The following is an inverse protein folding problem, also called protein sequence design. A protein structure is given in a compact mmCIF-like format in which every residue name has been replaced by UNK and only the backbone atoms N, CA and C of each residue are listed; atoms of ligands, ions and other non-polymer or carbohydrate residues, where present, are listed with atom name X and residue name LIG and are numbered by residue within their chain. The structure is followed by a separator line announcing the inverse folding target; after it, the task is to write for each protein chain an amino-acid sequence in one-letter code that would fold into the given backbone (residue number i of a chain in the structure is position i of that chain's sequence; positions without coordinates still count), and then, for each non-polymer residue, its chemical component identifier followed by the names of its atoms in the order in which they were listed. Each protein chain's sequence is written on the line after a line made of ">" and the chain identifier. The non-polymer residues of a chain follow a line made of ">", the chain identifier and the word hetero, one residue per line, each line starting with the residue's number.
data_IF_033641823090
#
_entry.id   IF_033641823090
#
_cell.length_a   1.000
_cell.length_b   1.000
_cell.length_c   1.000
_cell.angle_alpha   90.00
_cell.angle_beta   90.00
_cell.angle_gamma   90.00
#
_symmetry.space_group_name_H-M   'P 1'
#
loop_
_entity.id
_entity.type
_entity.pdbx_description
1 polymer ?
#
# COMPACT_ATOMS: atom_id res chain seq x y z
N UNK A 1 12.74 13.23 28.32
CA UNK A 1 13.05 12.00 27.59
C UNK A 1 11.13 11.48 27.29
N UNK A 2 10.79 11.74 28.17
CA UNK A 2 9.53 10.19 28.09
C UNK A 2 8.18 11.19 27.19
N UNK A 3 8.44 12.84 26.97
CA UNK A 3 7.00 13.63 26.29
C UNK A 3 7.38 13.45 25.28
N UNK A 4 8.09 13.11 24.91
CA UNK A 4 8.46 13.13 23.42
C UNK A 4 8.02 11.77 22.57
N UNK A 5 7.98 10.75 22.86
CA UNK A 5 8.11 9.21 23.27
C UNK A 5 6.41 9.10 22.76
N UNK A 6 5.16 9.77 23.81
CA UNK A 6 3.50 9.85 24.04
C UNK A 6 3.27 10.55 22.74
N UNK A 7 4.33 11.93 22.11
CA UNK A 7 3.42 12.47 21.53
C UNK A 7 3.57 11.81 19.78
N UNK A 8 4.21 11.22 19.40
CA UNK A 8 4.94 10.59 18.44
C UNK A 8 4.04 9.15 18.09
N UNK A 9 3.60 8.25 19.49
CA UNK A 9 3.03 6.96 19.29
C UNK A 9 1.52 7.66 18.79
N UNK A 10 1.08 8.88 19.26
CA UNK A 10 -0.48 9.07 18.77
C UNK A 10 -0.33 9.86 17.69
N UNK A 11 0.73 10.19 16.89
CA UNK A 11 0.57 10.72 15.34
C UNK A 11 0.48 9.52 14.20
N UNK A 12 1.30 8.37 14.46
CA UNK A 12 1.23 7.24 14.05
C UNK A 12 0.96 5.89 13.91
N UNK A 13 -0.54 6.27 14.71
CA UNK A 13 -1.36 4.70 14.88
C UNK A 13 -2.07 3.94 13.68
N UNK A 14 -1.60 4.77 12.17
CA UNK A 14 -1.99 4.31 11.37
C UNK A 14 -0.73 3.49 10.47
N UNK A 15 0.49 4.36 10.79
CA UNK A 15 2.19 3.40 10.51
C UNK A 15 2.10 2.38 11.51
N UNK A 16 1.57 1.96 12.93
CA UNK A 16 1.64 0.66 13.28
C UNK A 16 0.72 -0.12 13.48
N UNK A 17 0.05 -0.26 12.35
CA UNK A 17 -1.00 -1.04 11.90
C UNK A 17 -0.12 -2.47 10.99
N UNK A 18 0.97 -2.60 10.10
CA UNK A 18 1.47 -3.20 9.38
C UNK A 18 2.87 -2.52 8.85
N UNK A 19 3.68 -3.43 9.24
CA UNK A 19 5.40 -3.25 8.61
C UNK A 19 4.90 -3.60 6.40
N UNK A 20 4.50 -4.29 6.43
CA UNK A 20 3.92 -5.09 5.12
C UNK A 20 3.83 -4.22 3.97
N UNK A 21 3.09 -3.07 4.04
CA UNK A 21 3.33 -2.28 2.71
C UNK A 21 4.56 -1.28 2.17
N UNK A 22 5.48 -1.36 3.97
CA UNK A 22 6.58 -0.55 3.74
C UNK A 22 7.80 -1.14 2.91
N UNK A 23 7.36 -2.93 3.48
CA UNK A 23 8.63 -3.89 2.75
C UNK A 23 8.21 -4.11 1.21
N UNK A 24 6.71 -4.45 1.15
CA UNK A 24 6.40 -5.25 -0.09
C UNK A 24 6.14 -4.26 -1.33
N UNK A 25 5.12 -3.06 -0.78
CA UNK A 25 4.85 -2.02 -2.10
C UNK A 25 5.84 -1.55 -2.96
N UNK A 26 7.40 -1.44 -2.49
CA UNK A 26 8.88 -0.66 -3.20
C UNK A 26 9.04 -2.15 -4.44
N UNK A 27 8.93 -2.69 -4.22
CA UNK A 27 8.83 -3.88 -5.39
C UNK A 27 7.97 -4.14 -6.09
N UNK A 28 6.63 -4.53 -5.41
CA UNK A 28 5.62 -4.47 -6.29
C UNK A 28 5.32 -3.52 -7.40
N UNK A 29 5.05 -2.27 -6.99
CA UNK A 29 5.03 -1.22 -7.58
C UNK A 29 6.06 -0.73 -8.39
N UNK A 30 7.38 -1.01 -8.13
CA UNK A 30 8.44 -1.15 -9.54
C UNK A 30 7.97 -1.79 -10.52
N UNK A 31 7.59 -3.05 -10.29
CA UNK A 31 7.50 -3.89 -11.21
C UNK A 31 6.04 -3.52 -11.95
N UNK A 32 5.25 -3.21 -11.34
CA UNK A 32 3.56 -2.54 -12.14
C UNK A 32 4.08 -1.60 -13.46
N UNK A 33 5.14 -0.50 -12.43
CA UNK A 33 5.18 0.80 -13.16
C UNK A 33 6.16 0.27 -14.82
N UNK A 34 7.27 -0.73 -14.18
CA UNK A 34 8.00 -1.29 -15.63
C UNK A 34 7.38 -1.78 -16.26
N UNK A 35 6.42 -2.83 -15.60
CA UNK A 35 5.96 -3.80 -16.63
C UNK A 35 6.52 -5.03 -16.86
N UNK A 36 7.14 -5.34 -15.89
CA UNK A 36 8.13 -6.41 -15.77
C UNK A 36 9.12 -6.57 -14.60
N UNK A 37 10.24 -7.74 -14.89
CA UNK A 37 11.12 -7.81 -13.69
C UNK A 37 11.83 -5.90 -13.54
N UNK A 38 11.62 -5.16 -12.61
CA UNK A 38 12.10 -3.87 -12.71
C UNK A 38 13.64 -3.75 -12.34
N UNK A 39 14.64 -2.50 -12.80
CA UNK A 39 15.78 -2.14 -12.40
C UNK A 39 15.92 -2.33 -10.64
N UNK A 40 17.21 -2.41 -10.34
CA UNK A 40 17.44 -2.12 -8.93
C UNK A 40 16.95 -0.78 -8.33
N UNK A 41 17.12 -0.01 -9.21
CA UNK A 41 16.95 1.58 -8.85
C UNK A 41 15.87 2.41 -8.91
N UNK A 42 15.03 1.38 -9.61
CA UNK A 42 13.25 1.81 -9.45
C UNK A 42 12.73 0.84 -8.06
N UNK A 43 13.67 0.24 -7.72
CA UNK A 43 12.72 -0.64 -6.45
C UNK A 43 13.51 0.87 -5.39
N UNK A 44 14.92 1.26 -5.58
CA UNK A 44 15.21 1.87 -4.61
C UNK A 44 14.33 3.46 -4.46
N UNK A 45 14.30 3.77 -5.76
CA UNK A 45 13.55 4.99 -5.53
C UNK A 45 11.71 5.29 -5.05
N UNK A 46 11.74 3.98 -5.40
CA UNK A 46 10.48 3.69 -5.06
C UNK A 46 10.28 3.63 -2.99
N UNK A 47 11.45 2.92 -2.75
CA UNK A 47 11.73 2.40 -0.98
C UNK A 47 12.03 3.92 -0.48
N UNK A 48 12.72 4.93 -1.37
CA UNK A 48 13.09 5.96 -0.81
C UNK A 48 11.80 7.14 -0.98
N UNK A 49 10.89 6.53 -1.42
CA UNK A 49 9.58 7.77 -2.11
C UNK A 49 8.84 7.18 -0.47
N UNK A 50 8.80 5.74 -0.09
CA UNK A 50 7.71 5.26 1.00
C UNK A 50 8.50 5.37 2.31
N UNK A 51 9.81 5.77 2.27
CA UNK A 51 10.34 6.19 3.32
C UNK A 51 10.06 7.72 3.88
N UNK A 52 9.92 8.45 2.92
CA UNK A 52 9.62 9.86 3.14
C UNK A 52 8.14 10.06 3.35
N UNK A 53 7.37 9.32 2.67
CA UNK A 53 6.02 9.68 2.99
C UNK A 53 6.24 9.08 4.66
N UNK A 54 6.07 7.76 5.26
CA UNK A 54 6.81 8.28 6.49
C UNK A 54 7.06 8.50 7.37
N UNK A 55 8.26 9.33 7.27
CA UNK A 55 9.12 10.14 7.95
C UNK A 55 8.65 11.39 8.08
N UNK A 56 7.54 12.00 6.73
CA UNK A 56 8.04 13.18 6.82
C UNK A 56 6.31 13.57 6.17
N UNK A 57 5.43 12.37 6.07
CA UNK A 57 4.46 12.67 5.33
C UNK A 57 3.09 12.99 6.34
N UNK A 58 1.65 13.08 5.49
CA UNK A 58 0.84 12.97 6.26
C UNK A 58 0.10 11.56 6.61
N UNK A 59 -1.46 11.25 7.03
CA UNK A 59 -2.24 10.24 7.03
C UNK A 59 -2.39 10.45 5.60
N UNK A 60 -2.90 11.45 4.99
CA UNK A 60 -3.55 12.12 3.70
C UNK A 60 -2.92 11.52 3.01
N UNK A 61 -1.48 11.84 3.14
CA UNK A 61 -0.71 11.69 1.97
C UNK A 61 -0.06 10.23 1.61
N UNK A 62 -0.23 9.54 2.91
CA UNK A 62 -0.44 7.99 2.74
C UNK A 62 -1.44 7.27 2.22
N UNK A 63 -2.16 7.88 2.56
CA UNK A 63 -3.83 7.21 1.87
C UNK A 63 -4.10 7.42 0.47
N UNK A 64 -3.55 8.64 0.39
CA UNK A 64 -3.57 8.98 -0.99
C UNK A 64 -2.43 8.01 -1.78
N UNK A 65 -0.92 7.55 -1.60
CA UNK A 65 -0.42 7.26 -2.13
C UNK A 65 -0.51 5.62 -2.36
N UNK A 66 -1.43 5.37 -1.22
CA UNK A 66 -2.16 3.49 -1.38
C UNK A 66 -3.38 3.71 -2.22
N UNK A 67 -4.29 4.51 -2.31
CA UNK A 67 -5.07 4.60 -3.29
C UNK A 67 -4.14 4.70 -5.05
N UNK A 68 -3.33 5.41 -5.10
CA UNK A 68 -2.64 5.13 -6.24
C UNK A 68 -2.00 4.17 -7.03
N UNK A 69 -1.51 2.97 -6.15
CA UNK A 69 -1.36 2.23 -6.00
C UNK A 69 -2.70 1.03 -6.31
N UNK A 70 -3.82 1.41 -5.82
CA UNK A 70 -4.88 0.47 -6.81
C UNK A 70 -5.12 1.06 -7.55
N UNK A 71 -4.79 1.78 -8.07
CA UNK A 71 -5.50 2.61 -9.50
C UNK A 71 -4.40 1.99 -10.67
N UNK A 72 -2.97 1.80 -10.33
CA UNK A 72 -1.65 0.83 -10.64
C UNK A 72 -2.03 -0.11 -11.03
N UNK A 73 -2.59 -0.88 -9.64
CA UNK A 73 -3.31 -2.90 -10.32
C UNK A 73 -4.52 -2.79 -10.99
N UNK A 74 -5.45 -1.97 -11.09
CA UNK A 74 -6.33 -1.64 -12.30
C UNK A 74 -5.61 -1.37 -13.81
N UNK A 75 -5.00 -0.62 -14.16
CA UNK A 75 -4.53 -0.34 -15.44
C UNK A 75 -3.48 -1.45 -15.71
N UNK A 76 -3.30 -2.34 -15.13
CA UNK A 76 -2.59 -3.45 -15.12
C UNK A 76 -3.48 -4.79 -15.55
N UNK A 77 -4.79 -4.75 -15.12
CA UNK A 77 -5.68 -5.78 -15.19
C UNK A 77 -5.50 -6.82 -16.35
N UNK A 78 -4.92 -6.65 -17.89
CA UNK A 78 -5.10 -7.34 -18.39
C UNK A 78 -3.88 -7.90 -18.89
N UNK A 79 -2.50 -7.41 -18.11
CA UNK A 79 -1.35 -7.51 -18.44
C UNK A 79 -0.58 -9.15 -18.71
N UNK A 80 -0.45 -9.68 -19.81
CA UNK A 80 0.14 -11.32 -19.60
C UNK A 80 1.54 -12.07 -19.00
N UNK A 81 2.15 -10.47 -18.68
CA UNK A 81 3.25 -10.67 -18.25
C UNK A 81 2.95 -11.86 -16.72
N UNK A 82 4.19 -12.56 -16.53
CA UNK A 82 3.63 -13.37 -14.94
C UNK A 82 4.45 -12.54 -13.99
N UNK A 83 5.32 -11.85 -13.97
CA UNK A 83 6.02 -10.70 -13.13
C UNK A 83 4.98 -9.79 -12.33
N UNK A 84 4.24 -8.56 -13.91
CA UNK A 84 3.23 -8.33 -13.32
C UNK A 84 1.85 -8.97 -12.64
N UNK A 85 1.53 -10.02 -13.01
CA UNK A 85 0.78 -10.15 -12.64
C UNK A 85 0.83 -10.68 -10.74
N UNK A 86 1.88 -11.47 -10.66
CA UNK A 86 2.66 -11.51 -9.38
C UNK A 86 2.52 -10.37 -8.53
N UNK A 87 3.37 -9.57 -8.96
CA UNK A 87 3.35 -7.92 -8.02
C UNK A 87 1.90 -7.67 -8.12
N UNK A 88 1.00 -7.79 -9.28
CA UNK A 88 -0.78 -7.29 -8.72
C UNK A 88 -0.97 -8.03 -7.87
N UNK A 89 -0.70 -9.14 -7.87
CA UNK A 89 -1.66 -10.47 -6.95
C UNK A 89 -0.72 -9.56 -5.30
N UNK A 90 0.59 -9.70 -4.83
CA UNK A 90 1.13 -9.58 -3.75
C UNK A 90 0.43 -7.42 -3.59
N UNK A 91 0.55 -7.02 -4.24
CA UNK A 91 -0.10 -5.61 -3.69
C UNK A 91 -1.73 -5.95 -3.49
N UNK A 92 -2.67 -6.56 -4.10
CA UNK A 92 -3.47 -6.20 -3.74
C UNK A 92 -3.71 -6.97 -2.38
N UNK A 93 -3.22 -8.15 -1.94
CA UNK A 93 -2.70 -8.99 -0.92
C UNK A 93 -2.83 -7.99 0.40
N UNK A 94 -1.52 -6.94 0.22
CA UNK A 94 -1.03 -6.22 0.92
C UNK A 94 -2.09 -5.03 1.68
N UNK A 95 -2.42 -4.27 0.19
CA UNK A 95 -3.39 -3.53 0.68
C UNK A 95 -4.65 -3.78 1.21
N UNK A 96 -4.87 -4.80 1.01
CA UNK A 96 -6.25 -5.65 1.39
C UNK A 96 -6.15 -5.73 2.89
N UNK A 97 -4.86 -6.61 3.55
CA UNK A 97 -4.89 -6.09 5.04
C UNK A 97 -4.87 -5.02 5.68
N UNK A 98 -3.87 -4.29 5.16
CA UNK A 98 -3.41 -2.41 5.76
C UNK A 98 -5.17 -2.10 5.90
N UNK A 99 -5.71 -2.11 4.85
CA UNK A 99 -7.38 -1.72 4.52
C UNK A 99 -8.20 -1.94 5.87
N UNK A 100 -8.18 -3.89 5.79
CA UNK A 100 -8.99 -3.95 6.57
C UNK A 100 -8.50 -3.62 8.40
N UNK A 101 -7.68 -3.64 8.31
CA UNK A 101 -6.82 -3.16 9.72
C UNK A 101 -7.44 -1.75 10.26
N UNK A 102 -7.43 -0.93 9.11
CA UNK A 102 -8.36 0.49 9.55
C UNK A 102 -9.43 0.22 10.22
N UNK A 103 -10.08 -0.78 10.10
CA UNK A 103 -11.58 -0.87 10.64
C UNK A 103 -11.51 -1.22 12.10
N UNK A 104 -10.49 -1.73 12.72
CA UNK A 104 -10.40 -1.71 14.18
C UNK A 104 -9.64 -0.24 14.83
N UNK A 105 -9.56 0.81 14.64
CA UNK A 105 -8.96 1.45 15.14
C UNK A 105 -9.65 2.71 14.91
N UNK A 106 -9.57 3.80 15.61
CA UNK A 106 -10.66 5.17 15.97
C UNK A 106 -9.90 6.05 14.96
N UNK A 107 -10.75 6.56 14.17
CA UNK A 107 -10.39 7.63 13.22
C UNK A 107 -11.10 7.35 11.85
N UNK A 108 -10.72 8.35 10.84
CA UNK A 108 -11.48 8.66 9.36
C UNK A 108 -10.42 7.54 8.65
N UNK A 109 -10.18 6.74 9.15
CA UNK A 109 -8.91 5.92 7.66
C UNK A 109 -10.19 4.92 7.26
N UNK A 110 -10.98 4.51 8.18
CA UNK A 110 -11.88 3.33 7.58
C UNK A 110 -12.75 3.84 6.93
N UNK A 111 -13.30 5.61 6.94
CA UNK A 111 -14.33 5.73 6.38
C UNK A 111 -13.69 6.27 4.51
N UNK A 112 -12.19 6.72 4.31
CA UNK A 112 -11.74 7.35 3.74
C UNK A 112 -11.30 6.16 2.73
N UNK A 113 -10.77 4.94 2.91
CA UNK A 113 -10.44 3.54 2.44
C UNK A 113 -11.79 2.52 2.15
N UNK A 114 -12.78 3.07 2.31
CA UNK A 114 -13.86 2.17 2.22
C UNK A 114 -14.12 2.20 0.46
N UNK A 115 -14.01 2.68 -0.18
CA UNK A 115 -14.37 2.06 -1.41
C UNK A 115 -13.11 1.51 -2.13
N UNK A 116 -11.91 1.74 -1.65
CA UNK A 116 -10.70 0.76 -2.26
C UNK A 116 -10.97 -0.62 -1.73
N UNK A 117 -11.42 -0.09 -0.54
CA UNK A 117 -11.70 -1.95 0.37
C UNK A 117 -13.03 -2.43 -0.42
N UNK A 118 -13.91 -2.29 -0.76
CA UNK A 118 -15.04 -3.13 -1.42
C UNK A 118 -14.10 -3.75 -3.15
N UNK A 119 -13.47 -2.80 -3.63
CA UNK A 119 -13.19 -2.90 -4.80
C UNK A 119 -11.61 -3.98 -4.65
N UNK A 120 -10.79 -4.17 -3.91
CA UNK A 120 -9.64 -4.84 -3.39
C UNK A 120 -10.74 -6.30 -3.07
N UNK A 121 -11.42 -6.20 -2.30
CA UNK A 121 -12.35 -7.66 -2.15
C UNK A 121 -12.64 -8.37 -3.30
N UNK A 122 -13.43 -7.85 -4.27
CA UNK A 122 -13.49 -8.00 -5.40
C UNK A 122 -12.51 -8.69 -6.09
N UNK A 123 -11.20 -8.51 -6.52
CA UNK A 123 -10.18 -8.44 -6.82
C UNK A 123 -9.81 -9.96 -6.49
N UNK A 124 -9.90 -9.81 -4.94
CA UNK A 124 -9.56 -11.04 -4.20
C UNK A 124 -10.40 -12.29 -4.15
N UNK A 125 -11.44 -11.91 -4.59
CA UNK A 125 -12.85 -13.07 -4.60
C UNK A 125 -12.73 -13.78 -6.37
N UNK A 126 -12.55 -12.88 -7.24
CA UNK A 126 -11.90 -13.26 -8.37
C UNK A 126 -10.65 -14.45 -9.02
N UNK A 127 -10.11 -14.52 -7.72
CA UNK A 127 -8.70 -15.18 -8.16
C UNK A 127 -8.96 -16.44 -7.55
N UNK A 128 -10.16 -17.07 -6.82
CA UNK A 128 -10.29 -18.24 -6.01
C UNK A 128 -11.33 -18.85 -6.46
N UNK A 129 -11.89 -18.42 -7.64
CA UNK A 129 -12.81 -19.67 -8.43
C UNK A 129 -12.32 -20.06 -9.90
#
# INVERSE_FOLDING_TARGET
>A
MLLVYRAMVRAATWLSITPEPERELPAAVATLNHGGTPPPDAVAAETERIERLILRGSQRAWLGYLHGVVELIDSRAGDPDGDVQHARARATAVLSNHHNLLLGLRGRGAELTASDRVHLMHLVTDKTE
#
